data_IF_259425605231
#
_entry.id   IF_259425605231
#
_cell.length_a   1.000
_cell.length_b   1.000
_cell.length_c   1.000
_cell.angle_alpha   90.00
_cell.angle_beta   90.00
_cell.angle_gamma   90.00
#
_symmetry.space_group_name_H-M   'P 1'
#
loop_
_entity.id
_entity.type
_entity.pdbx_description
1 polymer ?
#
# COMPACT_ATOMS: atom_id res chain seq x y z
N UNK A 1 12.64 5.43 28.58
CA UNK A 1 11.59 5.87 29.07
C UNK A 1 10.19 5.67 28.65
N UNK A 2 10.30 6.00 27.94
CA UNK A 2 8.80 6.22 26.61
C UNK A 2 8.51 5.14 26.15
N UNK A 3 9.86 4.51 25.04
CA UNK A 3 9.71 3.46 24.56
C UNK A 3 9.32 2.52 25.11
N UNK A 4 9.93 1.89 27.03
CA UNK A 4 10.36 1.02 27.36
C UNK A 4 8.52 0.43 28.02
N UNK A 5 7.75 2.15 28.16
CA UNK A 5 6.64 2.09 28.89
C UNK A 5 5.72 1.72 27.42
N UNK A 6 5.71 1.96 26.51
CA UNK A 6 5.33 1.48 24.90
C UNK A 6 4.86 -0.19 24.91
N UNK A 7 6.35 -0.78 25.05
CA UNK A 7 6.67 -2.30 25.08
C UNK A 7 6.26 -2.92 26.13
N UNK A 8 5.76 -2.26 27.83
CA UNK A 8 5.13 -2.99 28.53
C UNK A 8 3.58 -3.30 28.10
N UNK A 9 3.02 -2.34 26.94
CA UNK A 9 1.74 -2.62 26.97
C UNK A 9 1.35 -3.94 25.69
N UNK A 10 1.93 -4.52 25.66
CA UNK A 10 1.76 -5.86 24.48
C UNK A 10 3.19 -6.98 24.83
N UNK A 11 3.38 -7.53 25.57
CA UNK A 11 4.60 -8.46 25.85
C UNK A 11 5.03 -9.52 25.26
N UNK A 12 3.49 -9.86 24.35
CA UNK A 12 3.52 -10.62 23.74
C UNK A 12 4.42 -10.46 22.52
N UNK A 13 3.99 -8.87 21.44
CA UNK A 13 4.49 -8.93 20.40
C UNK A 13 6.05 -8.30 20.49
N UNK A 14 6.67 -8.29 21.82
CA UNK A 14 7.92 -7.83 22.34
C UNK A 14 8.85 -9.26 22.05
N UNK A 15 7.74 -10.22 22.80
CA UNK A 15 8.68 -11.16 23.20
C UNK A 15 8.70 -12.21 21.72
N UNK A 16 7.99 -11.67 20.68
CA UNK A 16 8.21 -12.11 19.35
C UNK A 16 9.19 -10.91 18.46
N UNK A 17 10.15 -10.66 19.30
CA UNK A 17 10.66 -9.17 19.00
C UNK A 17 10.29 -8.02 18.35
N UNK A 18 8.89 -7.73 18.27
CA UNK A 18 8.10 -6.63 18.12
C UNK A 18 8.54 -5.59 18.88
N UNK A 19 7.45 -4.49 19.24
CA UNK A 19 7.57 -3.58 20.00
C UNK A 19 8.31 -1.90 19.43
N UNK A 20 7.95 -0.98 20.00
CA UNK A 20 8.04 0.42 20.02
C UNK A 20 9.50 0.49 19.61
N UNK A 21 10.10 1.16 18.62
CA UNK A 21 11.44 1.48 18.01
C UNK A 21 11.82 2.32 18.24
N UNK A 22 11.50 3.55 17.56
CA UNK A 22 11.65 4.97 17.73
C UNK A 22 10.19 5.93 18.25
N UNK A 23 10.80 7.28 18.54
CA UNK A 23 9.74 8.53 18.86
C UNK A 23 10.38 9.36 17.81
N UNK A 24 9.36 10.17 16.87
CA UNK A 24 9.43 11.14 15.82
C UNK A 24 8.52 12.28 16.53
N UNK A 25 9.06 13.41 16.75
CA UNK A 25 8.68 14.86 17.21
C UNK A 25 8.46 15.36 15.78
N UNK A 26 6.77 16.36 15.85
CA UNK A 26 6.91 17.09 14.95
C UNK A 26 6.50 18.03 15.36
N UNK A 27 6.53 19.09 15.29
CA UNK A 27 5.67 20.82 15.95
C UNK A 27 5.33 21.67 14.69
N UNK A 28 4.18 22.36 15.08
CA UNK A 28 3.48 23.18 14.30
C UNK A 28 3.36 24.40 14.84
N UNK A 29 4.21 25.48 14.75
CA UNK A 29 4.19 26.43 15.95
C UNK A 29 2.57 27.11 15.37
N UNK A 30 2.14 27.31 14.17
CA UNK A 30 0.76 27.84 13.88
C UNK A 30 -0.02 27.13 13.07
N UNK A 31 -1.41 27.10 13.42
CA UNK A 31 -2.33 26.06 12.92
C UNK A 31 -3.55 27.36 13.11
N UNK A 32 -4.78 26.71 12.74
CA UNK A 32 -6.06 27.47 13.02
C UNK A 32 -6.31 27.36 14.37
N UNK A 33 -5.69 26.30 15.42
CA UNK A 33 -6.22 25.64 16.53
C UNK A 33 -4.81 26.24 17.95
N UNK A 34 -4.15 26.74 16.98
CA UNK A 34 -3.10 27.13 18.30
C UNK A 34 -2.22 26.10 17.73
N UNK A 35 -0.63 26.41 18.58
CA UNK A 35 0.44 25.50 18.40
C UNK A 35 0.17 24.01 18.44
N UNK A 36 0.53 23.06 17.88
CA UNK A 36 0.38 21.82 18.04
C UNK A 36 1.97 20.90 17.91
N UNK A 37 2.16 20.13 18.92
CA UNK A 37 3.46 18.95 19.26
C UNK A 37 2.51 17.17 18.59
N UNK A 38 3.23 17.18 17.87
CA UNK A 38 2.78 15.58 17.60
C UNK A 38 4.03 14.36 18.05
N UNK A 39 3.50 13.54 18.51
CA UNK A 39 4.83 12.75 18.95
C UNK A 39 4.26 11.21 17.72
N UNK A 40 5.02 10.77 17.06
CA UNK A 40 5.14 9.62 16.51
C UNK A 40 5.72 8.71 17.34
N UNK A 41 5.17 7.44 17.60
CA UNK A 41 5.71 6.06 18.09
C UNK A 41 5.61 5.36 17.07
N UNK A 42 7.17 4.88 16.45
CA UNK A 42 7.52 3.84 15.51
C UNK A 42 7.13 2.71 16.33
N UNK A 43 6.70 1.53 15.59
CA UNK A 43 6.29 0.61 16.26
C UNK A 43 6.26 -1.00 15.52
N UNK A 44 6.77 -1.85 16.24
CA UNK A 44 6.79 -3.30 14.95
C UNK A 44 5.71 -3.89 15.49
N UNK A 45 4.89 -3.98 14.45
CA UNK A 45 3.94 -4.69 15.04
C UNK A 45 3.81 -6.42 14.44
N UNK A 46 4.62 -6.47 13.97
CA UNK A 46 4.73 -7.95 13.09
C UNK A 46 3.84 -8.51 12.14
N UNK A 47 3.16 -9.52 12.35
CA UNK A 47 2.50 -10.05 11.61
C UNK A 47 1.23 -10.15 11.82
N UNK A 48 0.80 -8.88 12.70
CA UNK A 48 -0.55 -8.00 12.60
C UNK A 48 -0.03 -6.75 11.96
N UNK A 49 -1.12 -6.20 11.40
CA UNK A 49 -1.55 -4.82 10.74
C UNK A 49 -1.42 -3.74 12.00
N UNK A 50 -1.87 -4.25 12.97
CA UNK A 50 -1.01 -3.52 14.56
C UNK A 50 -2.00 -2.15 14.88
N UNK A 51 -3.38 -1.99 14.44
CA UNK A 51 -4.08 -0.30 14.68
C UNK A 51 -4.25 -0.44 16.40
N UNK A 52 -4.88 -2.20 16.62
CA UNK A 52 -5.12 -1.84 18.40
C UNK A 52 -3.82 -1.72 19.44
N UNK A 53 -2.64 -2.75 18.99
CA UNK A 53 -1.65 -2.53 19.03
C UNK A 53 -0.86 -1.08 19.13
N UNK A 54 -0.91 -0.53 18.52
CA UNK A 54 -0.15 0.98 18.25
C UNK A 54 -0.99 2.33 18.92
N UNK A 55 -2.62 1.94 19.20
CA UNK A 55 -3.53 2.53 20.03
C UNK A 55 -3.11 2.67 21.18
N UNK A 56 -3.43 1.39 22.03
CA UNK A 56 -2.65 0.82 23.50
C UNK A 56 -1.86 1.71 23.65
N UNK A 57 -0.96 1.19 22.73
CA UNK A 57 0.45 1.47 23.05
C UNK A 57 0.43 3.65 23.16
N UNK A 58 0.02 4.19 22.46
CA UNK A 58 0.09 5.68 22.47
C UNK A 58 -0.76 6.23 23.68
N UNK A 59 -1.73 5.36 23.97
CA UNK A 59 -3.16 5.48 25.19
C UNK A 59 -2.00 5.40 26.21
N UNK A 60 -1.38 5.12 26.45
CA UNK A 60 -0.53 4.26 27.66
C UNK A 60 0.54 5.36 27.78
N UNK A 61 1.09 6.10 26.52
CA UNK A 61 2.65 7.07 27.04
C UNK A 61 1.70 8.41 27.28
N UNK A 62 0.48 8.63 27.35
CA UNK A 62 0.06 9.82 27.58
C UNK A 62 -0.05 10.33 28.77
N UNK A 63 -0.09 9.88 30.04
CA UNK A 63 0.44 10.33 31.05
C UNK A 63 1.86 11.29 31.36
N UNK A 64 2.52 10.42 30.58
CA UNK A 64 4.19 10.61 30.60
C UNK A 64 4.15 11.51 29.48
N UNK A 65 3.77 12.01 28.98
CA UNK A 65 3.93 12.75 27.35
C UNK A 65 3.22 14.29 28.02
N UNK A 66 1.85 14.12 28.91
CA UNK A 66 1.44 15.15 29.32
C UNK A 66 2.62 16.44 30.82
N UNK A 67 2.97 15.06 31.57
CA UNK A 67 4.57 15.72 31.94
C UNK A 67 5.34 16.12 31.34
N UNK A 68 5.60 15.71 30.21
CA UNK A 68 6.79 16.39 29.78
C UNK A 68 7.05 17.49 29.22
N UNK A 69 5.70 17.80 29.09
CA UNK A 69 5.41 18.82 27.89
C UNK A 69 4.67 19.84 28.63
N UNK A 70 3.98 19.39 29.81
CA UNK A 70 3.17 20.16 30.29
C UNK A 70 1.51 20.79 29.22
N UNK A 71 1.42 19.97 28.37
CA UNK A 71 0.26 19.97 27.09
C UNK A 71 -0.96 18.94 27.38
N UNK A 72 -1.67 19.35 27.23
CA UNK A 72 -2.73 18.25 26.95
C UNK A 72 -2.87 17.22 25.44
N UNK A 73 -2.34 15.84 25.77
CA UNK A 73 -2.81 14.97 24.40
C UNK A 73 -4.28 14.93 24.20
N UNK A 74 -4.68 15.24 22.89
CA UNK A 74 -6.04 15.12 22.28
C UNK A 74 -6.09 13.74 21.86
N UNK A 75 -5.69 13.53 20.55
CA UNK A 75 -5.67 12.51 19.74
C UNK A 75 -4.68 11.19 20.32
N UNK A 76 -4.79 10.16 20.54
CA UNK A 76 -4.14 8.37 20.83
C UNK A 76 -4.51 7.51 19.94
N UNK A 77 -3.83 7.91 18.67
CA UNK A 77 -4.45 6.84 17.21
C UNK A 77 -3.53 6.62 16.21
N UNK A 78 -3.12 5.88 15.57
CA UNK A 78 -2.10 5.37 14.44
C UNK A 78 -2.52 6.00 13.01
N UNK A 79 -1.83 6.32 12.59
CA UNK A 79 -1.40 6.90 11.26
C UNK A 79 -1.67 5.42 9.80
N UNK A 80 -3.33 6.29 9.56
CA UNK A 80 -2.90 5.24 7.78
C UNK A 80 -2.06 5.45 6.84
N UNK A 81 -1.28 6.48 7.20
CA UNK A 81 -0.07 7.01 5.87
C UNK A 81 1.50 6.19 6.85
N UNK A 82 1.05 4.97 6.45
CA UNK A 82 2.06 3.82 6.91
C UNK A 82 3.43 4.02 6.12
N UNK A 83 3.96 5.15 5.35
CA UNK A 83 5.18 5.26 4.93
C UNK A 83 6.40 4.58 5.75
N UNK A 84 6.37 4.08 6.75
CA UNK A 84 7.09 3.19 7.41
C UNK A 84 7.12 2.07 7.23
N UNK A 85 6.00 1.21 6.41
CA UNK A 85 5.90 -0.23 6.27
C UNK A 85 5.18 -0.08 4.19
N UNK A 86 6.39 -0.33 3.62
CA UNK A 86 6.51 -0.17 2.17
C UNK A 86 6.45 -1.56 2.02
N UNK A 87 5.91 -2.04 0.94
CA UNK A 87 6.08 -3.10 0.04
C UNK A 87 6.24 -2.91 -1.57
N UNK A 88 7.22 -3.54 -1.51
CA UNK A 88 7.74 -3.40 -3.30
C UNK A 88 7.33 -4.37 -4.46
N UNK A 89 7.27 -4.21 -5.23
CA UNK A 89 7.82 -5.31 -6.31
C UNK A 89 8.11 -4.77 -7.54
N UNK A 90 8.75 -5.70 -8.47
CA UNK A 90 9.30 -5.26 -9.54
C UNK A 90 9.47 -5.77 -10.71
N UNK A 91 8.90 -5.63 -11.91
CA UNK A 91 9.11 -6.98 -13.43
C UNK A 91 10.10 -6.09 -14.68
N UNK A 92 10.41 -7.22 -14.92
CA UNK A 92 10.72 -7.04 -16.39
C UNK A 92 10.47 -7.89 -17.29
N UNK A 93 10.07 -7.13 -18.85
CA UNK A 93 9.25 -8.11 -19.56
C UNK A 93 10.20 -7.88 -21.62
N UNK A 94 10.56 -8.69 -21.24
CA UNK A 94 11.19 -8.60 -22.85
C UNK A 94 10.13 -8.00 -24.25
N UNK A 95 9.91 -7.44 -24.63
CA UNK A 95 9.39 -6.82 -25.96
C UNK A 95 8.50 -8.18 -26.38
N UNK A 96 9.28 -9.27 -26.82
CA UNK A 96 8.78 -10.64 -27.74
C UNK A 96 7.67 -11.31 -26.53
N UNK A 97 7.58 -10.97 -25.26
CA UNK A 97 6.24 -12.00 -24.98
C UNK A 97 5.10 -10.54 -24.20
N UNK A 98 5.25 -9.25 -25.26
CA UNK A 98 4.12 -8.45 -24.86
C UNK A 98 3.64 -8.30 -26.41
N UNK A 99 4.23 -8.75 -27.67
CA UNK A 99 3.26 -8.88 -28.63
C UNK A 99 1.81 -10.04 -28.61
N UNK A 100 0.98 -9.47 -29.27
CA UNK A 100 -0.22 -9.73 -29.63
C UNK A 100 -1.07 -9.34 -30.43
N UNK A 101 -1.77 -10.43 -31.28
CA UNK A 101 -2.56 -9.68 -32.80
C UNK A 101 -1.38 -9.25 -33.45
N UNK A 102 -2.20 -8.06 -34.19
CA UNK A 102 -1.52 -7.12 -35.06
C UNK A 102 -0.42 -6.23 -34.41
N UNK A 103 -0.51 -6.26 -33.10
CA UNK A 103 0.90 -5.32 -32.07
C UNK A 103 2.41 -6.05 -31.53
N UNK A 104 3.11 -5.59 -32.79
CA UNK A 104 4.32 -5.71 -32.12
C UNK A 104 4.58 -5.25 -30.87
N UNK A 105 5.54 -5.96 -30.07
CA UNK A 105 5.78 -6.16 -29.07
C UNK A 105 6.52 -4.38 -28.28
N UNK A 106 7.45 -4.55 -29.29
CA UNK A 106 8.03 -2.57 -29.22
C UNK A 106 6.97 -1.63 -29.06
N UNK A 107 6.01 -1.41 -29.97
CA UNK A 107 5.00 -0.89 -29.80
C UNK A 107 4.27 -0.91 -28.61
N UNK A 108 3.73 -2.23 -28.13
CA UNK A 108 3.27 -2.19 -26.87
C UNK A 108 3.71 -1.85 -25.84
N UNK A 109 5.42 -1.76 -25.86
CA UNK A 109 6.54 -1.03 -24.84
C UNK A 109 6.11 0.13 -24.79
N UNK A 110 6.26 0.64 -25.86
CA UNK A 110 6.07 2.42 -25.88
C UNK A 110 4.83 2.75 -25.57
N UNK A 111 3.65 2.59 -25.85
CA UNK A 111 2.25 2.10 -25.70
C UNK A 111 1.87 2.82 -23.84
N UNK A 112 2.64 1.74 -23.34
CA UNK A 112 2.26 1.14 -21.87
C UNK A 112 3.56 2.54 -21.40
N UNK A 113 4.86 3.04 -21.45
CA UNK A 113 5.79 4.16 -21.61
C UNK A 113 4.83 4.80 -21.62
N UNK A 114 4.03 5.14 -22.32
CA UNK A 114 3.19 7.09 -22.98
C UNK A 114 2.10 6.82 -21.79
N UNK A 115 1.60 5.74 -21.91
CA UNK A 115 0.31 5.36 -20.62
C UNK A 115 0.95 5.88 -19.43
N UNK A 116 1.92 5.40 -18.86
CA UNK A 116 2.66 5.53 -17.71
C UNK A 116 2.87 6.87 -17.51
N UNK A 117 3.46 7.78 -18.90
CA UNK A 117 3.94 9.20 -18.48
C UNK A 117 2.27 9.98 -18.52
N UNK A 118 1.66 9.75 -19.07
CA UNK A 118 0.21 10.65 -19.13
C UNK A 118 -0.15 10.38 -17.05
N UNK A 119 -0.27 9.29 -17.20
CA UNK A 119 -0.42 9.61 -15.56
C UNK A 119 0.66 10.39 -14.63
N UNK A 120 1.39 10.53 -14.72
CA UNK A 120 3.00 11.30 -14.08
C UNK A 120 2.37 12.35 -14.33
N UNK A 121 2.10 12.95 -15.20
CA UNK A 121 2.00 14.61 -15.25
C UNK A 121 0.62 14.88 -14.97
N UNK A 122 -0.79 14.35 -15.27
CA UNK A 122 -2.09 14.59 -14.92
C UNK A 122 -2.53 13.94 -13.80
N UNK A 123 -2.67 14.55 -12.55
CA UNK A 123 -3.73 13.87 -11.96
C UNK A 123 -5.51 13.22 -12.24
N UNK A 124 -6.08 13.86 -12.89
CA UNK A 124 -7.17 13.01 -13.71
C UNK A 124 -6.74 11.50 -14.20
N UNK A 125 -5.82 11.72 -14.56
CA UNK A 125 -5.13 10.19 -15.13
C UNK A 125 -4.80 9.49 -13.63
N UNK A 126 -3.93 9.95 -12.99
CA UNK A 126 -3.40 8.95 -11.96
C UNK A 126 -4.23 8.31 -11.09
N UNK A 127 -5.52 9.69 -11.01
CA UNK A 127 -6.64 8.23 -9.88
C UNK A 127 -7.01 7.40 -10.83
N UNK A 128 -7.30 7.04 -12.16
CA UNK A 128 -7.73 6.05 -12.61
C UNK A 128 -6.72 5.31 -12.90
N UNK A 129 -5.28 5.54 -12.75
CA UNK A 129 -4.21 4.66 -13.22
C UNK A 129 -3.94 3.97 -11.92
N UNK A 130 -4.39 4.76 -10.51
CA UNK A 130 -3.93 4.16 -9.14
C UNK A 130 -5.31 3.10 -8.85
N UNK A 131 -6.30 3.71 -9.04
CA UNK A 131 -7.85 2.57 -8.97
C UNK A 131 -7.61 1.65 -9.81
N UNK A 132 -6.88 1.52 -11.28
CA UNK A 132 -6.45 0.04 -11.99
C UNK A 132 -5.70 -0.77 -10.72
N UNK A 133 -4.48 -0.27 -9.95
CA UNK A 133 -3.81 -1.30 -9.10
C UNK A 133 -4.58 -1.46 -8.11
N UNK A 134 -5.39 -0.54 -7.84
CA UNK A 134 -6.19 -0.76 -6.00
C UNK A 134 -7.31 -1.96 -6.37
N UNK A 135 -7.75 -2.21 -7.76
CA UNK A 135 -8.64 -3.33 -8.03
C UNK A 135 -8.13 -4.37 -7.95
N UNK A 136 -7.19 -4.92 -7.99
CA UNK A 136 -5.96 -6.05 -7.95
C UNK A 136 -5.69 -6.18 -6.54
N UNK A 137 -5.68 -5.37 -5.64
CA UNK A 137 -4.85 -4.78 -3.97
C UNK A 137 -5.97 -5.22 -3.01
N UNK A 138 -6.79 -4.43 -3.83
CA UNK A 138 -8.59 -4.88 -3.09
C UNK A 138 -8.95 -6.09 -2.86
N UNK A 139 -9.14 -6.44 -4.05
CA UNK A 139 -9.72 -8.20 -4.32
C UNK A 139 -8.64 -9.05 -3.37
N UNK A 140 -7.34 -9.09 -3.10
CA UNK A 140 -6.52 -9.63 -2.74
C UNK A 140 -7.24 -9.69 -1.00
N UNK A 141 -6.73 -8.20 -0.46
CA UNK A 141 -7.64 -7.56 0.67
C UNK A 141 -8.57 -8.28 1.25
N UNK A 142 -10.01 -8.52 0.28
CA UNK A 142 -11.24 -8.36 0.96
C UNK A 142 -11.09 -10.16 1.04
N UNK A 143 -10.60 -10.68 0.14
CA UNK A 143 -10.36 -12.29 -0.03
C UNK A 143 -9.54 -12.82 1.41
N UNK A 144 -8.48 -11.82 2.10
CA UNK A 144 -7.43 -12.29 3.36
C UNK A 144 -7.58 -11.54 4.40
N UNK A 145 -9.34 -11.23 4.09
CA UNK A 145 -9.60 -10.45 5.17
C UNK A 145 -9.12 -9.41 6.10
N UNK A 146 -8.34 -8.62 5.14
CA UNK A 146 -7.37 -7.42 5.61
C UNK A 146 -8.89 -6.32 5.46
N UNK A 147 -8.19 -4.88 6.15
CA UNK A 147 -9.03 -3.49 5.85
C UNK A 147 -8.52 -2.77 4.97
N UNK A 148 -9.17 -3.13 3.79
CA UNK A 148 -9.12 -2.59 2.31
C UNK A 148 -9.16 -0.54 2.28
N UNK A 149 -9.67 -0.19 3.37
CA UNK A 149 -9.75 1.19 3.79
C UNK A 149 -8.35 2.22 3.93
N UNK A 150 -8.25 1.13 5.17
CA UNK A 150 -6.56 1.41 5.59
C UNK A 150 -5.55 1.11 4.47
N UNK A 151 -5.62 0.38 3.70
CA UNK A 151 -4.68 0.55 2.15
C UNK A 151 -5.12 1.01 1.27
N UNK A 152 -6.36 1.42 0.78
CA UNK A 152 -6.52 2.61 0.34
C UNK A 152 -6.27 3.58 0.61
N UNK A 153 -6.45 4.08 2.26
CA UNK A 153 -6.32 5.46 2.13
C UNK A 153 -4.27 5.91 2.07
N UNK A 154 -3.90 4.69 2.51
CA UNK A 154 -2.18 4.82 2.65
C UNK A 154 -1.86 5.12 1.19
N UNK A 155 -2.01 4.23 0.29
CA UNK A 155 -1.59 3.91 -1.26
C UNK A 155 -2.07 5.17 -1.43
N UNK A 156 -3.66 6.24 -1.54
CA UNK A 156 -3.55 7.70 -2.24
C UNK A 156 -3.01 8.79 -1.63
N UNK A 157 -2.53 8.77 -0.70
CA UNK A 157 -2.07 9.28 0.65
C UNK A 157 -0.34 9.19 0.20
N UNK A 158 0.01 8.20 -0.18
CA UNK A 158 1.63 8.19 -0.59
C UNK A 158 1.43 8.52 -1.65
N UNK A 159 0.60 8.36 -3.06
CA UNK A 159 1.02 8.93 -3.96
C UNK A 159 0.58 10.34 -4.54
N UNK A 160 1.03 11.19 -3.34
CA UNK A 160 0.70 12.40 -3.15
C UNK A 160 1.77 13.27 -2.39
N UNK A 161 2.56 12.46 -2.10
CA UNK A 161 3.46 12.53 -0.65
C UNK A 161 4.85 13.62 -1.20
N UNK A 162 4.84 14.24 -2.23
CA UNK A 162 5.62 15.34 -2.78
C UNK A 162 4.78 16.53 -3.48
N UNK A 163 3.81 16.40 -2.82
CA UNK A 163 2.68 17.76 -2.83
C UNK A 163 1.64 17.70 -4.37
N UNK A 164 1.80 16.96 -5.27
CA UNK A 164 0.84 16.57 -6.27
C UNK A 164 0.72 14.77 -6.40
N UNK A 165 -0.90 14.82 -6.51
CA UNK A 165 -1.06 13.29 -6.44
C UNK A 165 -0.66 12.63 -8.46
N UNK A 166 -0.23 11.62 -8.31
CA UNK A 166 0.62 11.44 -8.93
C UNK A 166 0.87 9.54 -9.20
N UNK A 167 1.54 8.87 -10.67
CA UNK A 167 1.16 7.32 -10.46
C UNK A 167 1.94 7.02 -9.50
N UNK A 168 1.65 5.39 -8.88
CA UNK A 168 2.38 4.56 -7.49
C UNK A 168 3.56 3.84 -8.18
N UNK A 169 2.79 3.25 -9.69
CA UNK A 169 4.23 2.92 -10.10
C UNK A 169 5.18 3.54 -11.43
N UNK A 170 6.12 2.86 -12.02
CA UNK A 170 6.94 3.65 -12.54
C UNK A 170 7.08 2.11 -13.98
N UNK A 171 6.65 2.71 -15.05
CA UNK A 171 7.19 2.11 -16.20
C UNK A 171 7.62 2.76 -17.13
N UNK A 172 9.32 2.23 -17.54
CA UNK A 172 10.69 2.54 -18.44
C UNK A 172 10.75 1.47 -18.98
N UNK A 173 11.62 1.39 -20.10
CA UNK A 173 12.45 0.86 -21.02
C UNK A 173 13.96 0.96 -20.30
N UNK A 174 14.55 -0.46 -20.19
CA UNK A 174 16.10 -0.93 -20.31
C UNK A 174 16.80 -0.10 -20.97
N UNK A 175 18.03 -0.32 -20.79
CA UNK A 175 19.42 -0.80 -22.49
C UNK A 175 19.10 -1.61 -23.06
N UNK A 176 18.32 -2.91 -22.68
CA UNK A 176 18.05 -4.20 -23.97
C UNK A 176 16.60 -3.81 -24.20
N UNK A 177 16.38 -2.87 -24.09
CA UNK A 177 14.54 -2.43 -24.74
C UNK A 177 13.85 -3.26 -24.05
N UNK A 178 13.89 -3.43 -22.64
CA UNK A 178 12.55 -4.50 -21.89
C UNK A 178 12.21 -3.85 -20.84
N UNK A 179 10.66 -3.59 -20.90
CA UNK A 179 10.05 -3.06 -20.18
C UNK A 179 9.75 -3.45 -18.84
N UNK A 180 10.23 -2.33 -17.75
CA UNK A 180 10.61 -2.57 -16.53
C UNK A 180 9.37 -1.92 -15.55
N UNK A 181 8.98 -2.57 -14.97
CA UNK A 181 7.83 -1.86 -13.81
C UNK A 181 7.94 -1.79 -12.80
N UNK A 182 7.70 -0.98 -11.75
CA UNK A 182 8.44 -0.91 -10.08
C UNK A 182 6.66 -0.46 -9.59
N UNK A 183 6.80 -0.57 -8.50
CA UNK A 183 5.38 -0.17 -7.68
C UNK A 183 6.29 -0.25 -6.45
N UNK A 184 5.83 1.26 -5.99
CA UNK A 184 6.12 0.55 -3.97
C UNK A 184 4.69 1.64 -2.89
N UNK A 185 4.43 0.86 -2.60
CA UNK A 185 3.21 1.98 -1.28
C UNK A 185 3.35 1.13 0.24
N UNK A 186 2.56 2.12 1.01
CA UNK A 186 2.11 1.43 2.09
C UNK A 186 1.36 0.28 2.11
N UNK A 187 2.09 -0.78 2.51
CA UNK A 187 0.85 -2.09 2.88
C UNK A 187 1.04 -2.69 4.22
N UNK A 188 0.37 -1.84 5.27
CA UNK A 188 -0.36 -2.38 6.81
C UNK A 188 -0.92 -3.65 7.00
N UNK A 189 -0.76 -4.90 6.59
CA UNK A 189 -1.60 -5.79 6.62
C UNK A 189 -1.08 -6.87 7.39
N UNK A 190 -1.67 -7.99 7.80
CA UNK A 190 -1.88 -8.85 8.92
C UNK A 190 -2.31 -10.16 8.08
N UNK A 191 -1.31 -11.24 9.05
CA UNK A 191 -1.51 -12.85 8.77
C UNK A 191 -2.23 -13.03 9.76
N UNK A 192 -2.19 -12.46 11.05
CA UNK A 192 -2.93 -12.51 12.52
C UNK A 192 -3.96 -11.25 12.73
N UNK A 193 -4.93 -11.88 13.62
CA UNK A 193 -5.94 -10.36 14.09
C UNK A 193 -6.69 -10.36 13.55
N UNK A 194 -7.71 -9.26 13.70
CA UNK A 194 -9.29 -8.74 13.02
C UNK A 194 -9.85 -10.05 12.27
N UNK A 195 -9.85 -9.67 10.92
CA UNK A 195 -11.33 -10.54 10.13
C UNK A 195 -10.45 -11.91 10.05
N UNK A 196 -9.10 -11.82 9.70
CA UNK A 196 -8.08 -13.08 9.21
C UNK A 196 -8.31 -14.22 10.52
N UNK A 197 -8.47 -13.85 11.62
CA UNK A 197 -8.72 -14.90 12.40
C UNK A 197 -9.82 -15.57 12.45
N UNK A 198 -11.05 -14.65 12.07
CA UNK A 198 -12.53 -15.15 12.69
C UNK A 198 -13.07 -15.92 11.03
N UNK A 199 -12.67 -15.22 10.12
CA UNK A 199 -13.44 -15.38 8.99
C UNK A 199 -12.94 -16.76 8.49
N UNK A 200 -13.52 -18.02 8.34
CA UNK A 200 -12.97 -19.29 7.69
C UNK A 200 -12.51 -19.15 6.02
N UNK A 201 -13.19 -18.45 5.19
CA UNK A 201 -13.00 -17.79 4.06
C UNK A 201 -11.60 -17.14 3.71
N UNK A 202 -11.11 -16.47 4.34
CA UNK A 202 -9.94 -15.41 5.15
C UNK A 202 -8.28 -16.52 5.09
N UNK A 203 -9.03 -17.78 6.14
CA UNK A 203 -7.79 -18.50 6.53
C UNK A 203 -8.07 -19.25 5.14
N UNK A 204 -8.58 -19.44 4.63
CA UNK A 204 -8.40 -20.31 3.84
C UNK A 204 -7.66 -19.89 2.14
N UNK A 205 -8.06 -18.49 1.94
CA UNK A 205 -7.31 -17.69 0.92
C UNK A 205 -5.39 -17.58 1.41
N UNK A 206 -5.50 -17.63 3.12
CA UNK A 206 -3.80 -17.03 3.58
C UNK A 206 -3.49 -18.53 3.22
N UNK A 207 -4.12 -19.07 3.37
CA UNK A 207 -3.63 -20.82 3.25
C UNK A 207 -3.15 -21.59 2.02
N UNK A 208 -4.45 -21.09 0.74
CA UNK A 208 -4.01 -21.01 -0.62
C UNK A 208 -2.88 -20.26 -0.96
N UNK A 209 -2.51 -18.82 -0.21
CA UNK A 209 -1.16 -18.03 -0.93
C UNK A 209 0.17 -18.58 -0.29
N UNK A 210 0.05 -19.47 0.88
CA UNK A 210 0.71 -20.47 1.23
C UNK A 210 2.14 -18.79 1.80
N UNK A 211 1.74 -17.71 2.12
CA UNK A 211 2.15 -16.84 2.89
C UNK A 211 2.58 -17.12 4.40
N UNK A 212 3.73 -17.33 4.73
CA UNK A 212 4.09 -17.25 6.68
C UNK A 212 4.20 -15.67 6.99
N UNK A 213 4.17 -15.03 6.63
CA UNK A 213 4.31 -13.39 7.16
C UNK A 213 3.37 -11.90 6.39
N UNK A 214 3.29 -11.62 7.39
CA UNK A 214 2.42 -9.98 6.76
C UNK A 214 3.21 -9.62 5.64
N UNK A 215 4.60 -9.37 5.61
CA UNK A 215 5.71 -8.84 4.90
C UNK A 215 5.28 -9.46 3.60
N UNK A 216 5.38 -10.85 3.24
CA UNK A 216 5.42 -12.00 2.24
C UNK A 216 3.71 -11.76 1.97
N UNK A 217 2.85 -11.67 2.39
CA UNK A 217 1.17 -11.03 1.94
C UNK A 217 1.31 -9.35 1.15
N UNK A 218 2.08 -8.88 1.78
CA UNK A 218 2.23 -7.50 1.22
C UNK A 218 2.85 -6.90 0.10
N UNK A 219 4.14 -8.42 0.17
CA UNK A 219 4.53 -8.42 -1.44
C UNK A 219 3.81 -8.79 -2.29
N UNK A 220 3.12 -10.11 -2.15
CA UNK A 220 2.32 -10.60 -3.10
C UNK A 220 0.97 -9.86 -3.29
N UNK A 221 0.30 -8.90 -2.32
CA UNK A 221 -0.83 -7.76 -2.93
C UNK A 221 0.11 -6.57 -3.61
N UNK A 222 1.35 -6.13 -3.53
CA UNK A 222 2.21 -5.26 -4.34
C UNK A 222 2.41 -5.61 -5.69
N UNK A 223 2.87 -7.56 -5.91
CA UNK A 223 2.93 -7.94 -7.00
C UNK A 223 1.46 -7.96 -7.96
N UNK A 224 0.42 -8.34 -7.84
CA UNK A 224 -0.74 -8.03 -7.81
C UNK A 224 -1.43 -6.49 -8.53
N UNK A 225 -0.86 -6.09 -7.71
CA UNK A 225 -1.29 -4.61 -8.13
C UNK A 225 -0.69 -3.94 -8.94
N UNK A 226 0.69 -4.53 -9.12
CA UNK A 226 1.87 -4.39 -10.76
C UNK A 226 0.71 -5.06 -11.52
N UNK A 227 1.05 -6.34 -11.29
CA UNK A 227 0.33 -7.14 -12.48
C UNK A 227 -1.12 -6.64 -13.22
N UNK A 228 -2.22 -5.48 -12.25
CA UNK A 228 -3.40 -5.15 -12.62
C UNK A 228 -3.10 -4.04 -13.38
N UNK A 229 -2.20 -3.32 -13.13
CA UNK A 229 -1.67 -1.95 -13.99
C UNK A 229 -0.89 -2.57 -15.29
N UNK A 230 0.06 -3.28 -15.07
CA UNK A 230 0.40 -3.59 -16.20
C UNK A 230 -0.94 -4.01 -17.40
N UNK A 231 -1.61 -5.14 -16.83
CA UNK A 231 -2.96 -5.15 -17.82
C UNK A 231 -3.83 -3.92 -18.21
N UNK A 232 -4.08 -3.36 -17.68
CA UNK A 232 -4.78 -2.28 -18.02
C UNK A 232 -4.10 -0.93 -18.86
N UNK A 233 -3.14 -0.86 -18.50
CA UNK A 233 -2.06 -0.17 -19.37
C UNK A 233 -2.02 -0.67 -21.24
N UNK A 234 -1.48 -2.10 -20.96
CA UNK A 234 -1.22 -2.95 -22.15
C UNK A 234 -2.94 -2.66 -23.16
N UNK A 235 -3.89 -3.21 -22.56
CA UNK A 235 -5.37 -2.72 -23.09
C UNK A 235 -5.55 -1.42 -23.31
N UNK A 236 -4.97 -0.73 -22.84
CA UNK A 236 -5.80 1.26 -22.92
C UNK A 236 -4.69 1.38 -24.32
N UNK A 237 -3.41 0.89 -24.51
CA UNK A 237 -2.27 1.51 -25.28
C UNK A 237 -2.35 0.61 -26.55
N UNK A 238 -3.30 -0.13 -26.34
CA UNK A 238 -3.49 -0.62 -28.04
C UNK A 238 -4.87 -0.69 -28.47
N UNK A 239 -5.84 -1.47 -27.97
CA UNK A 239 -7.29 -1.98 -28.57
C UNK A 239 -8.51 -0.71 -27.64
N UNK A 240 -7.94 0.34 -27.19
CA UNK A 240 -9.09 0.51 -26.26
C UNK A 240 -9.81 -0.32 -25.51
N UNK A 241 -10.36 -0.32 -24.12
CA UNK A 241 -11.06 -1.05 -23.23
C UNK A 241 -11.75 -1.92 -23.98
N UNK A 242 -12.90 -0.30 -24.74
CA UNK A 242 -13.91 -1.23 -25.33
C UNK A 242 -14.09 -2.41 -26.02
N UNK A 243 -13.54 -2.78 -26.82
CA UNK A 243 -13.18 -3.57 -28.35
C UNK A 243 -12.84 -4.85 -27.05
N UNK A 244 -11.97 -5.09 -26.15
CA UNK A 244 -11.88 -6.01 -25.54
C UNK A 244 -12.95 -6.54 -25.07
N UNK A 245 -13.80 -5.47 -23.75
CA UNK A 245 -14.93 -5.91 -22.92
C UNK A 245 -15.87 -6.42 -23.94
N UNK A 246 -16.04 -5.62 -25.32
CA UNK A 246 -17.59 -6.16 -25.98
C UNK A 246 -17.26 -7.58 -26.38
N UNK A 247 -16.16 -7.83 -26.40
CA UNK A 247 -15.50 -9.27 -27.35
C UNK A 247 -15.97 -10.67 -25.74
N UNK A 248 -15.76 -9.90 -24.85
CA UNK A 248 -16.31 -10.96 -23.68
C UNK A 248 -17.43 -10.93 -23.40
N UNK A 249 -18.17 -9.70 -23.28
CA UNK A 249 -19.80 -9.69 -23.58
C UNK A 249 -20.50 -10.69 -24.85
N UNK A 250 -19.83 -10.61 -25.85
CA UNK A 250 -20.19 -11.09 -26.93
C UNK A 250 -20.10 -12.75 -26.71
N UNK A 251 -19.42 -13.35 -26.18
CA UNK A 251 -18.86 -15.24 -25.25
C UNK A 251 -20.29 -15.12 -24.51
N UNK A 252 -20.93 -14.46 -24.10
CA UNK A 252 -22.28 -14.41 -22.96
C UNK A 252 -23.48 -14.08 -23.56
N UNK A 253 -23.91 -14.16 -24.99
CA UNK A 253 -25.20 -14.46 -25.88
C UNK A 253 -24.64 -15.36 -26.36
#
# INVERSE_FOLDING_TARGET
>A
RLLDLANETDPVVVSLGGGARDLEVRVFAETPAGPMLIVHLLYDTRDAMGANTVNTAVEALTPFVEEITGGRVHLRILSNLADRRLARAKCVIPPALLAFGDFEGEHVVQGIVDAYAFAVVDPYRAATHNKGIMNGIDAVAMACGQDWRAIEAGAHTYAARDGRYTSLSTWTRDREGNLVGTLELPLAVGTIGGATRVHPGAQVALRILGVQTARELAEVMTAVGLAQNLGALRALSTEGIQRGHMTLHARQV
#
